data_IF_607344056933
#
_entry.id   IF_607344056933
#
_cell.length_a   1.000
_cell.length_b   1.000
_cell.length_c   1.000
_cell.angle_alpha   90.00
_cell.angle_beta   90.00
_cell.angle_gamma   90.00
#
_symmetry.space_group_name_H-M   'P 1'
#
loop_
_entity.id
_entity.type
_entity.pdbx_description
1 polymer ?
#
# COMPACT_ATOMS: atom_id res chain seq x y z
N UNK A 1 -18.01 -16.44 5.86
CA UNK A 1 -19.45 -16.40 5.12
C UNK A 1 -18.47 -15.07 3.55
N UNK A 2 -18.55 -15.32 2.91
CA UNK A 2 -18.17 -14.67 1.63
C UNK A 2 -19.04 -13.74 1.25
N UNK A 3 -18.86 -12.36 0.99
CA UNK A 3 -19.61 -11.21 0.62
C UNK A 3 -20.07 -11.51 -0.39
N UNK A 4 -21.50 -11.90 -0.67
CA UNK A 4 -22.39 -11.77 -1.75
C UNK A 4 -21.57 -10.61 -2.69
N UNK A 5 -21.88 -9.66 -2.76
CA UNK A 5 -20.99 -8.15 -3.31
C UNK A 5 -19.90 -9.01 -3.94
N UNK A 6 -18.81 -9.29 -3.14
CA UNK A 6 -17.82 -9.55 -3.51
C UNK A 6 -17.59 -11.19 -4.72
N UNK A 7 -17.93 -11.50 -4.23
CA UNK A 7 -18.60 -12.84 -4.85
C UNK A 7 -18.98 -12.49 -6.13
N UNK A 8 -20.18 -11.89 -6.67
CA UNK A 8 -20.66 -11.16 -7.88
C UNK A 8 -19.93 -10.07 -8.45
N UNK A 9 -18.68 -9.77 -8.21
CA UNK A 9 -17.37 -8.47 -8.57
C UNK A 9 -16.45 -9.36 -8.65
N UNK A 10 -15.97 -10.57 -8.14
CA UNK A 10 -14.96 -11.59 -8.50
C UNK A 10 -15.34 -11.82 -10.17
N UNK A 11 -16.68 -13.12 -10.02
CA UNK A 11 -17.16 -13.48 -11.28
C UNK A 11 -17.19 -12.21 -12.57
N UNK A 12 -17.86 -11.07 -11.84
CA UNK A 12 -17.38 -10.48 -13.04
C UNK A 12 -16.39 -9.65 -13.83
N UNK A 13 -15.06 -9.43 -13.46
CA UNK A 13 -13.53 -9.72 -13.48
C UNK A 13 -13.18 -10.35 -14.05
N UNK A 14 -13.56 -12.03 -13.54
CA UNK A 14 -13.20 -12.86 -13.89
C UNK A 14 -13.33 -13.17 -15.60
N UNK A 15 -14.46 -13.10 -16.25
CA UNK A 15 -15.22 -12.96 -17.50
C UNK A 15 -15.15 -11.97 -18.35
N UNK A 16 -15.12 -10.74 -17.75
CA UNK A 16 -14.24 -9.56 -17.97
C UNK A 16 -12.39 -9.89 -18.89
N UNK A 17 -12.07 -10.42 -17.98
CA UNK A 17 -10.27 -10.54 -18.56
C UNK A 17 -10.41 -12.01 -19.13
N UNK A 18 -11.67 -12.41 -19.46
CA UNK A 18 -11.87 -13.97 -20.58
C UNK A 18 -10.25 -15.04 -19.74
N UNK A 19 -10.80 -14.93 -18.26
CA UNK A 19 -10.27 -15.95 -17.39
C UNK A 19 -11.20 -17.26 -17.26
N UNK A 20 -10.32 -18.49 -17.60
CA UNK A 20 -11.24 -19.92 -16.96
C UNK A 20 -11.69 -20.10 -15.79
N UNK A 21 -13.09 -20.38 -15.63
CA UNK A 21 -13.89 -21.28 -14.40
C UNK A 21 -12.90 -22.49 -13.91
N UNK A 22 -13.69 -22.21 -13.25
CA UNK A 22 -12.68 -23.52 -11.91
C UNK A 22 -13.61 -25.29 -12.45
N UNK A 23 -13.50 -25.99 -13.03
CA UNK A 23 -14.08 -26.87 -13.09
C UNK A 23 -13.48 -28.34 -12.27
N UNK A 24 -13.91 -29.35 -12.81
CA UNK A 24 -13.67 -30.80 -12.10
C UNK A 24 -12.02 -31.25 -12.31
N UNK A 25 -11.81 -31.19 -13.34
CA UNK A 25 -10.09 -30.96 -13.39
C UNK A 25 -8.81 -30.01 -13.60
N UNK A 26 -9.61 -28.74 -13.02
CA UNK A 26 -8.99 -27.44 -13.17
C UNK A 26 -9.27 -26.43 -12.26
N UNK A 27 -8.80 -26.37 -11.62
CA UNK A 27 -8.76 -25.24 -10.32
C UNK A 27 -9.43 -23.74 -11.15
N UNK A 28 -9.55 -23.24 -12.45
CA UNK A 28 -9.14 -21.91 -12.76
C UNK A 28 -8.45 -21.43 -12.58
N UNK A 29 -8.43 -19.84 -13.84
CA UNK A 29 -7.34 -19.08 -13.60
C UNK A 29 -7.97 -18.21 -12.75
N UNK A 30 -6.97 -16.96 -12.26
CA UNK A 30 -7.36 -15.72 -11.96
C UNK A 30 -7.75 -15.78 -11.01
N UNK A 31 -8.98 -14.68 -11.13
CA UNK A 31 -10.21 -14.79 -10.21
C UNK A 31 -11.04 -15.78 -10.10
N UNK A 32 -11.01 -16.82 -10.87
CA UNK A 32 -11.91 -18.25 -10.57
C UNK A 32 -11.10 -19.03 -10.05
N UNK A 33 -9.64 -18.77 -10.05
CA UNK A 33 -9.07 -19.83 -8.99
C UNK A 33 -9.25 -20.10 -8.02
N UNK A 34 -9.10 -21.77 -7.76
CA UNK A 34 -9.13 -22.04 -6.01
C UNK A 34 -7.94 -22.92 -5.55
N UNK A 35 -8.16 -23.13 -4.17
CA UNK A 35 -7.09 -23.82 -3.65
C UNK A 35 -7.40 -25.35 -3.96
N UNK A 36 -6.22 -25.98 -3.94
CA UNK A 36 -6.13 -27.28 -4.34
C UNK A 36 -7.36 -27.80 -3.21
N UNK A 37 -8.24 -29.04 -3.91
CA UNK A 37 -9.16 -29.80 -2.56
C UNK A 37 -9.90 -29.10 -1.67
N UNK A 38 -9.93 -27.65 -2.81
CA UNK A 38 -10.71 -26.69 -1.68
C UNK A 38 -12.12 -25.84 -2.38
N UNK A 39 -13.19 -25.67 -1.82
CA UNK A 39 -14.58 -25.04 -2.43
C UNK A 39 -13.75 -23.35 -2.34
N UNK A 40 -12.83 -23.01 -1.77
CA UNK A 40 -12.04 -21.63 -1.60
C UNK A 40 -11.61 -20.97 -2.99
N UNK A 41 -12.03 -19.91 -3.37
CA UNK A 41 -11.20 -19.05 -4.42
C UNK A 41 -9.87 -18.40 -3.81
N UNK A 42 -8.87 -18.27 -4.28
CA UNK A 42 -7.20 -17.82 -3.78
C UNK A 42 -7.68 -16.06 -3.76
N UNK A 43 -8.49 -15.72 -4.78
CA UNK A 43 -8.65 -14.28 -4.76
C UNK A 43 -10.48 -14.56 -4.07
N UNK A 44 -9.68 -13.57 -2.42
CA UNK A 44 -11.45 -13.77 -2.17
C UNK A 44 -11.03 -12.15 -0.74
N UNK A 45 -12.16 -11.55 -0.36
CA UNK A 45 -12.20 -10.43 0.17
C UNK A 45 -11.29 -10.61 1.65
N UNK A 46 -10.81 -11.81 2.10
CA UNK A 46 -10.04 -12.35 3.03
C UNK A 46 -8.54 -11.77 2.84
N UNK A 47 -8.50 -12.60 1.34
CA UNK A 47 -6.99 -12.94 1.09
C UNK A 47 -6.48 -11.08 0.69
N UNK A 48 -7.22 -10.18 0.39
CA UNK A 48 -7.00 -8.52 0.50
C UNK A 48 -6.80 -7.95 1.72
N UNK A 49 -7.65 -8.60 2.84
CA UNK A 49 -7.33 -8.57 4.30
C UNK A 49 -6.12 -9.19 4.53
N UNK A 50 -5.95 -10.42 4.48
CA UNK A 50 -4.42 -10.88 4.29
C UNK A 50 -3.27 -10.01 3.68
N UNK A 51 -3.27 -9.46 2.84
CA UNK A 51 -1.86 -8.73 1.73
C UNK A 51 -1.98 -7.35 2.96
N UNK A 52 -3.10 -7.03 3.19
CA UNK A 52 -3.29 -5.31 3.77
C UNK A 52 -2.30 -5.98 5.31
N UNK A 53 -2.71 -7.32 6.29
CA UNK A 53 -1.77 -7.61 7.32
C UNK A 53 -0.53 -7.73 7.01
N UNK A 54 -0.18 -8.40 6.11
CA UNK A 54 1.35 -8.68 6.15
C UNK A 54 2.30 -7.75 5.72
N UNK A 55 2.03 -6.62 4.64
CA UNK A 55 2.36 -5.13 4.13
C UNK A 55 2.39 -4.75 5.65
N UNK A 56 1.52 -4.15 6.21
CA UNK A 56 1.39 -3.63 7.69
C UNK A 56 2.43 -3.72 8.83
N UNK A 57 2.73 -5.49 8.76
CA UNK A 57 3.29 -6.23 9.54
C UNK A 57 4.54 -6.09 9.37
N UNK A 58 4.91 -6.07 8.39
CA UNK A 58 6.81 -6.25 7.53
C UNK A 58 6.64 -4.44 7.64
N UNK A 59 5.48 -3.80 7.47
CA UNK A 59 6.46 -1.73 8.03
C UNK A 59 6.47 -1.05 8.71
N UNK A 60 5.42 -1.77 9.76
CA UNK A 60 5.36 -1.45 11.33
C UNK A 60 5.12 -2.11 12.56
N UNK A 61 5.14 -3.60 12.25
CA UNK A 61 4.67 -4.56 13.16
C UNK A 61 3.74 -5.39 13.22
N UNK A 62 3.53 -5.91 14.62
CA UNK A 62 2.63 -6.94 14.43
C UNK A 62 1.30 -6.25 14.95
N UNK A 63 1.89 -5.58 16.03
CA UNK A 63 1.28 -5.01 16.86
C UNK A 63 0.34 -3.88 16.24
N UNK A 64 0.75 -3.10 14.99
CA UNK A 64 0.04 -2.21 14.84
C UNK A 64 -0.75 -2.76 13.49
N UNK A 65 -0.79 -3.98 12.65
CA UNK A 65 -1.04 -4.68 11.61
C UNK A 65 -2.63 -5.43 12.13
N UNK A 66 -2.48 -6.02 13.58
CA UNK A 66 -3.82 -6.51 14.38
C UNK A 66 -4.88 -5.13 14.55
N UNK A 67 -4.33 -4.17 15.35
CA UNK A 67 -5.09 -3.33 16.04
C UNK A 67 -5.80 -2.50 14.62
N UNK A 68 -4.97 -2.21 13.81
CA UNK A 68 -5.74 -1.89 12.27
C UNK A 68 -7.07 -3.07 11.79
N UNK A 69 -6.69 -4.06 11.69
CA UNK A 69 -7.59 -5.26 10.99
C UNK A 69 -8.49 -5.47 12.61
N UNK A 70 -8.28 -5.13 13.55
CA UNK A 70 -9.56 -5.52 14.85
C UNK A 70 -9.30 -7.27 15.17
N UNK A 71 -7.94 -7.26 14.75
CA UNK A 71 -7.87 -8.79 15.51
C UNK A 71 -7.21 -8.58 16.38
N UNK A 72 -7.25 -9.90 17.62
CA UNK A 72 -7.50 -9.84 18.53
C UNK A 72 -5.41 -9.85 18.63
N UNK A 73 -4.71 -8.96 18.63
CA UNK A 73 -3.69 -8.79 18.85
C UNK A 73 -2.94 -9.70 20.21
N UNK A 74 -1.61 -10.49 20.49
CA UNK A 74 -1.09 -10.68 21.40
C UNK A 74 -0.51 -9.50 22.20
N UNK A 75 -1.28 -9.47 23.93
CA UNK A 75 -0.78 -8.26 24.41
C UNK A 75 -1.40 -6.96 23.56
N UNK A 76 -2.76 -7.09 23.26
CA UNK A 76 -3.64 -5.92 23.16
C UNK A 76 -3.59 -4.82 24.01
N UNK A 77 -3.49 -5.49 25.21
CA UNK A 77 -3.27 -4.60 26.51
C UNK A 77 -2.39 -3.16 26.81
N UNK A 78 -1.50 -3.42 25.91
CA UNK A 78 -0.08 -3.21 25.76
C UNK A 78 0.29 -2.16 24.82
N UNK A 79 -0.43 -2.79 23.60
CA UNK A 79 -0.01 -1.64 22.31
C UNK A 79 -1.54 -0.39 22.80
N UNK A 80 -0.54 0.85 22.97
CA UNK A 80 -1.44 1.89 22.90
C UNK A 80 -1.33 2.91 22.00
N UNK A 81 -1.37 2.75 20.70
CA UNK A 81 -1.16 3.41 19.82
C UNK A 81 -2.33 4.13 19.40
N UNK A 82 -2.02 5.72 19.74
CA UNK A 82 -3.19 6.33 19.95
C UNK A 82 -3.61 6.53 18.23
N UNK A 83 -5.05 7.56 17.75
CA UNK A 83 -5.53 6.97 16.74
C UNK A 83 -4.97 8.32 15.73
N UNK A 84 -3.87 8.90 16.22
CA UNK A 84 -3.50 10.04 15.32
C UNK A 84 -2.06 9.53 15.13
N UNK A 85 -1.23 8.44 15.55
CA UNK A 85 -0.28 7.67 15.56
C UNK A 85 -0.72 6.87 14.76
N UNK A 86 -1.84 6.03 14.85
CA UNK A 86 -2.58 5.11 13.57
C UNK A 86 -2.22 5.23 12.43
N UNK A 87 -3.35 6.87 12.26
CA UNK A 87 -3.44 7.62 11.02
C UNK A 87 -2.46 7.94 10.38
N UNK A 88 -0.69 8.44 10.79
CA UNK A 88 0.26 8.45 10.32
C UNK A 88 0.62 7.24 9.96
N UNK A 89 1.03 6.03 10.36
CA UNK A 89 1.48 5.08 10.41
C UNK A 89 0.75 4.36 8.88
N UNK A 90 -0.28 4.67 9.20
CA UNK A 90 -1.65 4.46 7.58
C UNK A 90 -0.81 4.69 6.72
N UNK A 91 -0.80 6.46 6.54
CA UNK A 91 -0.42 7.22 5.71
C UNK A 91 1.36 6.83 5.20
N UNK A 92 1.57 6.15 5.70
CA UNK A 92 3.25 5.82 4.94
C UNK A 92 2.96 4.53 5.14
N UNK A 93 2.33 3.69 5.42
CA UNK A 93 2.07 2.31 4.60
C UNK A 93 1.32 2.03 3.14
N UNK A 94 0.60 3.18 3.21
CA UNK A 94 -0.14 3.38 1.67
C UNK A 94 -0.16 3.50 0.69
N UNK A 95 1.52 3.87 -0.10
CA UNK A 95 1.86 3.49 -0.86
C UNK A 95 2.45 2.26 -1.54
N UNK A 96 2.62 1.30 -0.20
CA UNK A 96 2.98 -0.05 -0.70
C UNK A 96 1.85 -1.23 -0.71
N UNK A 97 0.04 -0.43 -0.57
CA UNK A 97 -0.82 -1.20 -0.52
C UNK A 97 -1.39 -1.41 -1.77
N UNK A 98 -0.84 -0.05 -2.71
CA UNK A 98 -1.13 -0.20 -4.28
C UNK A 98 -0.23 -1.58 -4.67
N UNK A 99 -1.07 -2.45 -5.67
CA UNK A 99 -0.34 -3.58 -7.24
C UNK A 99 0.52 -2.60 -8.13
N UNK A 100 -0.16 -1.90 -8.38
CA UNK A 100 0.50 -1.15 -9.41
C UNK A 100 1.21 0.42 -8.69
N UNK A 101 2.07 1.04 -9.60
CA UNK A 101 2.93 1.93 -10.07
C UNK A 101 1.69 3.04 -9.60
N UNK A 102 0.67 3.22 -9.09
CA UNK A 102 0.09 4.74 -9.19
C UNK A 102 0.77 5.55 -8.11
N UNK A 103 1.43 6.23 -8.80
CA UNK A 103 2.06 7.50 -8.05
C UNK A 103 0.83 8.26 -6.57
N UNK A 104 1.07 7.74 -5.36
CA UNK A 104 0.28 8.59 -4.73
C UNK A 104 0.10 9.94 -4.41
N UNK A 105 -1.24 10.59 -3.53
CA UNK A 105 -1.33 11.65 -3.60
C UNK A 105 0.48 12.57 -3.00
N UNK A 106 0.83 11.99 -2.25
CA UNK A 106 2.21 12.06 -1.21
C UNK A 106 3.07 11.94 -2.12
N UNK A 107 3.33 10.85 -3.31
CA UNK A 107 4.30 11.04 -4.17
C UNK A 107 4.14 11.96 -4.63
N UNK A 108 3.15 12.64 -5.65
CA UNK A 108 3.12 13.88 -6.27
C UNK A 108 3.69 14.80 -5.68
N UNK A 109 3.24 14.68 -4.64
CA UNK A 109 3.58 16.32 -4.01
C UNK A 109 4.95 16.19 -3.46
N UNK A 110 5.73 15.56 -3.01
CA UNK A 110 6.72 15.02 -2.75
C UNK A 110 7.66 15.37 -4.56
N UNK A 111 7.32 14.87 -5.03
CA UNK A 111 7.92 15.35 -6.44
C UNK A 111 8.34 16.95 -6.65
N UNK A 112 6.87 17.20 -6.33
CA UNK A 112 7.18 18.70 -6.43
C UNK A 112 7.92 19.55 -5.40
N UNK A 113 7.99 19.24 -4.22
CA UNK A 113 8.23 19.56 -3.49
C UNK A 113 9.74 19.76 -3.69
N UNK A 114 10.18 18.26 -4.07
CA UNK A 114 12.08 18.24 -4.49
C UNK A 114 12.35 19.06 -5.77
N UNK A 115 11.82 18.96 -6.75
CA UNK A 115 11.60 19.64 -7.76
C UNK A 115 11.92 21.12 -7.42
N UNK A 116 11.08 22.16 -6.30
CA UNK A 116 11.37 23.27 -5.75
C UNK A 116 12.57 23.17 -4.95
N UNK A 117 12.76 22.47 -4.18
CA UNK A 117 13.58 22.61 -3.26
C UNK A 117 15.26 22.49 -4.30
N UNK A 118 15.33 21.81 -5.21
CA UNK A 118 16.76 21.53 -6.11
C UNK A 118 16.69 22.97 -7.33
N UNK A 119 15.84 23.33 -7.39
CA UNK A 119 15.39 24.65 -8.03
C UNK A 119 16.10 26.02 -7.24
N UNK A 120 15.91 25.69 -5.91
CA UNK A 120 16.42 26.90 -4.96
C UNK A 120 17.86 26.75 -4.75
N UNK A 121 17.87 25.21 -4.18
CA UNK A 121 19.50 24.87 -3.78
C UNK A 121 20.38 25.23 -5.17
N UNK A 122 19.92 25.46 -6.49
CA UNK A 122 20.69 25.43 -7.81
C UNK A 122 20.73 26.98 -7.83
N UNK A 123 19.91 27.95 -7.32
CA UNK A 123 19.84 29.52 -7.42
C UNK A 123 21.01 30.04 -6.20
N UNK A 124 21.30 29.25 -4.75
CA UNK A 124 21.59 29.46 -4.04
C UNK A 124 23.12 29.18 -4.35
N UNK A 125 23.41 28.33 -4.83
CA UNK A 125 24.79 27.68 -5.49
C UNK A 125 25.50 28.43 -6.28
N UNK A 126 24.68 29.25 -7.07
CA UNK A 126 25.42 29.93 -8.23
C UNK A 126 25.37 31.52 -7.47
N UNK A 127 24.77 31.77 -6.55
CA UNK A 127 24.31 32.76 -5.50
C UNK A 127 26.12 32.83 -4.86
N UNK A 128 26.33 31.60 -4.10
CA UNK A 128 27.25 31.25 -3.22
C UNK A 128 28.68 31.59 -4.65
N UNK A 129 28.91 31.23 -5.47
CA UNK A 129 29.68 31.25 -5.97
C UNK A 129 30.25 32.35 -6.80
N UNK A 130 29.05 33.39 -6.97
CA UNK A 130 28.94 34.92 -7.10
C UNK A 130 30.21 35.51 -5.97
N UNK A 131 29.54 35.20 -5.03
CA UNK A 131 30.32 36.17 -3.81
C UNK A 131 31.24 35.59 -3.44
N UNK A 132 31.92 33.89 -3.26
CA UNK A 132 33.47 33.62 -3.51
C UNK A 132 34.11 34.09 -4.68
N UNK A 133 33.77 34.55 -5.78
CA UNK A 133 33.85 35.21 -6.80
C UNK A 133 34.91 36.05 -6.54
N UNK A 134 33.85 37.22 -5.79
CA UNK A 134 33.94 38.56 -5.59
C UNK A 134 33.83 38.79 -3.91
N UNK A 135 34.39 38.39 -3.03
CA UNK A 135 34.64 38.26 -1.82
C UNK A 135 34.65 40.29 -1.82
N UNK A 136 33.45 40.76 -1.27
CA UNK A 136 33.29 41.82 -0.49
C UNK A 136 34.58 41.92 0.46
N UNK A 137 35.20 42.76 0.51
CA UNK A 137 36.79 43.24 0.93
C UNK A 137 36.14 44.30 1.63
N UNK A 138 36.07 44.31 3.11
CA UNK A 138 35.36 44.93 3.97
C UNK A 138 36.17 46.65 4.00
#
# INVERSE_FOLDING_TARGET
YEDQYFANLRKRIGYKLNQKPSNDQFDGEGFFKKYKNSIRYVVNIHSMRSYFITKATMKHGEAYSHALSGHGAYLKEYVRISSEEKSKLYLELEPELFIESVKTETDRVQEVENKLIKEQMAKLQIEMDKLMKYPQTA
#
